data_IF_975736126631
#
_entry.id   IF_975736126631
#
_cell.length_a   1.000
_cell.length_b   1.000
_cell.length_c   1.000
_cell.angle_alpha   90.00
_cell.angle_beta   90.00
_cell.angle_gamma   90.00
#
_symmetry.space_group_name_H-M   'P 1'
#
loop_
_entity.id
_entity.type
_entity.pdbx_description
1 polymer ?
#
# COMPACT_ATOMS: atom_id res chain seq x y z
N UNK A 1 -52.24 24.41 29.34
CA UNK A 1 -51.35 23.82 28.08
C UNK A 1 -50.30 23.85 28.48
N UNK A 2 -49.41 22.79 28.52
CA UNK A 2 -48.49 22.95 29.18
C UNK A 2 -47.32 22.30 28.18
N UNK A 3 -45.99 23.20 28.02
CA UNK A 3 -44.95 22.74 26.92
C UNK A 3 -44.38 21.49 26.82
N UNK A 4 -44.30 21.15 25.57
CA UNK A 4 -43.60 19.78 25.67
C UNK A 4 -42.49 19.81 25.65
N UNK A 5 -41.98 18.68 26.83
CA UNK A 5 -40.95 18.23 27.08
C UNK A 5 -39.88 17.61 26.03
N UNK A 6 -38.82 18.29 25.28
CA UNK A 6 -38.32 18.03 24.34
C UNK A 6 -37.15 17.24 24.38
N UNK A 7 -37.00 16.47 25.98
CA UNK A 7 -36.07 15.46 26.09
C UNK A 7 -36.16 14.38 25.13
N UNK A 8 -35.86 14.66 23.48
CA UNK A 8 -35.20 13.63 23.23
C UNK A 8 -34.28 13.34 23.78
N UNK A 9 -34.16 12.22 24.02
CA UNK A 9 -33.13 10.57 24.49
C UNK A 9 -32.19 10.68 23.30
N UNK A 10 -30.78 11.36 23.65
CA UNK A 10 -29.69 10.69 23.21
C UNK A 10 -29.52 9.87 23.86
N UNK A 11 -30.04 8.38 23.00
CA UNK A 11 -29.85 7.47 23.90
C UNK A 11 -28.03 7.00 22.83
N UNK A 12 -27.21 6.87 23.30
CA UNK A 12 -25.66 6.85 23.30
C UNK A 12 -25.50 5.68 22.21
N UNK A 13 -25.67 6.19 20.53
CA UNK A 13 -25.46 4.99 19.78
C UNK A 13 -24.20 4.28 20.01
N UNK A 14 -24.77 2.68 20.41
CA UNK A 14 -23.28 2.10 21.05
C UNK A 14 -22.67 1.44 19.78
N UNK A 15 -21.28 1.76 19.72
CA UNK A 15 -20.88 1.37 18.57
C UNK A 15 -20.45 -0.09 18.58
N UNK A 16 -20.85 -0.64 17.09
CA UNK A 16 -19.95 -1.86 17.12
C UNK A 16 -19.05 -2.20 17.54
N UNK A 17 -18.84 -3.35 18.23
CA UNK A 17 -17.04 -3.93 18.59
C UNK A 17 -16.50 -4.28 17.54
N UNK A 18 -16.85 -4.13 16.21
CA UNK A 18 -16.09 -4.14 15.16
C UNK A 18 -15.31 -2.83 14.51
N UNK A 19 -15.99 -1.91 15.23
CA UNK A 19 -15.27 -0.20 15.32
C UNK A 19 -14.21 0.41 16.14
N UNK A 20 -14.17 -1.16 17.20
CA UNK A 20 -13.23 -0.83 18.41
C UNK A 20 -11.66 -0.76 18.22
N UNK A 21 -10.56 0.21 18.69
CA UNK A 21 -9.49 0.10 18.07
C UNK A 21 -8.69 -1.18 18.87
N UNK A 22 -9.57 -1.88 19.83
CA UNK A 22 -8.96 -3.18 19.73
C UNK A 22 -8.91 -4.04 18.82
N UNK A 23 -10.59 -4.63 18.30
CA UNK A 23 -10.74 -5.07 16.93
C UNK A 23 -9.54 -4.75 16.02
N UNK A 24 -9.49 -4.03 15.72
CA UNK A 24 -8.46 -3.10 14.42
C UNK A 24 -7.34 -3.42 14.80
N UNK A 25 -6.99 -3.67 16.41
CA UNK A 25 -5.33 -4.06 16.96
C UNK A 25 -4.90 -5.50 16.43
N UNK A 26 -6.23 -6.01 16.56
CA UNK A 26 -5.98 -7.79 17.03
C UNK A 26 -5.68 -7.83 15.45
N UNK A 27 -6.66 -7.41 14.44
CA UNK A 27 -6.78 -7.69 12.87
C UNK A 27 -5.06 -7.09 12.76
N UNK A 28 -4.47 -6.23 12.59
CA UNK A 28 -3.20 -6.01 12.17
C UNK A 28 -1.90 -7.02 13.19
N UNK A 29 -2.46 -7.09 14.35
CA UNK A 29 -1.40 -8.59 15.13
C UNK A 29 -1.79 -9.90 14.27
N UNK A 30 -2.75 -9.85 14.04
CA UNK A 30 -3.16 -11.71 13.23
C UNK A 30 -2.46 -11.19 12.15
N UNK A 31 -1.85 -9.96 11.42
CA UNK A 31 -1.49 -10.25 9.99
C UNK A 31 0.16 -10.56 9.97
N UNK A 32 0.61 -10.41 11.11
CA UNK A 32 1.83 -11.34 11.33
C UNK A 32 1.46 -12.48 11.90
N UNK A 33 0.75 -13.17 12.06
CA UNK A 33 0.75 -14.73 12.50
C UNK A 33 1.56 -15.67 11.65
N UNK A 34 1.16 -15.85 10.28
CA UNK A 34 1.68 -16.63 9.64
C UNK A 34 3.17 -17.02 9.31
N UNK A 35 3.91 -15.75 9.75
CA UNK A 35 4.80 -15.99 9.64
C UNK A 35 5.82 -15.79 10.85
N UNK A 36 5.20 -15.95 11.80
CA UNK A 36 5.92 -16.15 13.38
C UNK A 36 6.65 -17.70 13.07
N UNK A 37 5.95 -18.48 12.89
CA UNK A 37 6.47 -20.05 12.78
C UNK A 37 7.63 -20.31 11.69
N UNK A 38 7.66 -19.97 10.71
CA UNK A 38 8.72 -20.61 10.28
C UNK A 38 10.19 -19.43 9.72
N UNK A 39 11.46 -19.89 10.47
CA UNK A 39 12.44 -19.18 10.58
C UNK A 39 12.67 -18.82 9.47
N UNK A 40 12.96 -18.89 8.20
CA UNK A 40 12.98 -18.51 7.18
C UNK A 40 11.52 -18.16 6.53
N UNK A 41 11.05 -16.79 6.13
CA UNK A 41 9.80 -16.47 5.49
C UNK A 41 9.64 -16.84 4.17
N UNK A 42 8.52 -18.17 3.99
CA UNK A 42 8.58 -18.75 2.66
C UNK A 42 8.27 -18.63 1.43
N UNK A 43 8.74 -17.35 1.10
CA UNK A 43 8.94 -16.68 -0.28
C UNK A 43 9.33 -16.78 -1.08
N UNK A 44 8.87 -17.04 -2.44
CA UNK A 44 9.49 -17.69 -3.27
C UNK A 44 11.34 -16.69 -3.56
N UNK A 45 11.05 -15.70 -4.32
CA UNK A 45 12.58 -15.27 -4.20
C UNK A 45 13.20 -15.04 -2.93
N UNK A 46 12.35 -14.83 -1.60
CA UNK A 46 13.28 -14.39 -0.35
C UNK A 46 14.93 -14.58 -0.34
N UNK A 47 15.38 -16.17 -0.79
CA UNK A 47 16.33 -16.50 -0.55
C UNK A 47 17.38 -16.02 -1.76
N UNK A 48 16.95 -15.81 -2.72
CA UNK A 48 18.08 -15.06 -3.75
C UNK A 48 18.21 -13.75 -3.51
N UNK A 49 17.11 -13.05 -3.03
CA UNK A 49 17.29 -11.68 -2.33
C UNK A 49 18.19 -11.85 -0.61
N UNK A 50 18.65 -12.79 0.27
CA UNK A 50 18.95 -13.19 1.06
C UNK A 50 20.51 -13.42 0.55
N UNK A 51 20.76 -14.09 -0.90
CA UNK A 51 22.20 -14.46 -1.23
C UNK A 51 22.73 -13.00 -1.46
N UNK A 52 21.73 -12.28 -2.51
CA UNK A 52 22.47 -10.76 -2.40
C UNK A 52 22.95 -9.85 -1.52
N UNK A 53 22.07 -10.02 -0.40
CA UNK A 53 22.33 -9.37 0.61
C UNK A 53 23.55 -9.82 1.26
N UNK A 54 23.92 -10.81 1.32
CA UNK A 54 25.14 -11.56 1.89
C UNK A 54 26.15 -10.89 1.22
N UNK A 55 26.14 -11.04 -0.12
CA UNK A 55 27.21 -10.53 -0.66
C UNK A 55 27.55 -8.88 -0.82
N UNK A 56 26.14 -7.82 -0.69
CA UNK A 56 26.17 -6.84 -0.06
C UNK A 56 26.94 -5.92 1.30
N UNK A 57 26.64 -7.49 2.19
CA UNK A 57 27.67 -6.86 3.35
C UNK A 57 28.64 -7.73 3.48
N UNK A 58 29.20 -8.46 2.82
CA UNK A 58 30.67 -9.20 3.14
C UNK A 58 31.66 -9.31 1.83
N UNK A 59 31.44 -8.25 1.22
CA UNK A 59 31.95 -8.04 -0.63
C UNK A 59 33.64 -7.78 -0.15
N UNK A 60 33.09 -6.56 0.70
CA UNK A 60 34.36 -5.65 0.80
C UNK A 60 35.65 -6.61 1.90
N UNK A 61 35.17 -7.51 2.50
CA UNK A 61 36.40 -8.59 3.54
C UNK A 61 36.05 -9.93 2.91
N UNK A 62 35.53 -10.64 1.62
CA UNK A 62 35.62 -11.77 1.05
C UNK A 62 36.39 -11.64 -0.28
N UNK A 63 37.47 -12.49 -0.50
CA UNK A 63 38.74 -12.53 -1.42
C UNK A 63 37.96 -13.32 -2.76
N UNK A 64 36.87 -14.42 -2.03
CA UNK A 64 36.15 -15.21 -2.75
C UNK A 64 35.13 -14.16 -2.97
N UNK A 65 34.06 -13.65 -2.44
CA UNK A 65 32.77 -12.96 -3.17
C UNK A 65 33.41 -11.86 -4.08
N UNK A 66 34.59 -11.03 -4.06
CA UNK A 66 35.44 -10.44 -4.91
C UNK A 66 35.35 -11.31 -6.37
N UNK A 67 36.39 -12.03 -6.46
CA UNK A 67 36.64 -12.86 -7.84
C UNK A 67 35.36 -12.82 -8.59
N UNK A 68 33.76 -12.71 -7.84
CA UNK A 68 32.67 -13.20 -8.43
C UNK A 68 31.73 -12.14 -9.16
N UNK A 69 31.64 -11.40 -8.26
CA UNK A 69 30.50 -10.24 -7.86
C UNK A 69 31.39 -8.53 -7.55
N UNK A 70 31.05 -7.84 -8.02
CA UNK A 70 31.39 -6.42 -7.92
C UNK A 70 29.45 -5.42 -7.20
N UNK A 71 29.96 -4.69 -6.57
CA UNK A 71 28.83 -4.05 -6.13
C UNK A 71 29.00 -2.44 -6.19
N UNK A 72 27.91 -1.99 -6.94
CA UNK A 72 27.51 -0.51 -7.66
C UNK A 72 26.40 0.19 -6.67
N UNK A 73 26.48 0.89 -5.69
CA UNK A 73 25.17 1.78 -5.73
C UNK A 73 24.88 2.64 -6.71
N UNK A 74 23.28 2.80 -6.52
CA UNK A 74 22.92 3.40 -7.49
C UNK A 74 21.15 3.84 -6.99
N UNK A 75 20.76 5.02 -6.65
CA UNK A 75 19.76 5.47 -5.69
C UNK A 75 18.58 4.89 -6.80
N UNK A 76 18.13 4.15 -6.68
CA UNK A 76 17.21 3.36 -8.00
C UNK A 76 15.86 2.71 -6.95
N UNK A 77 14.40 2.92 -7.79
CA UNK A 77 13.48 2.65 -7.11
C UNK A 77 13.29 1.31 -6.23
N UNK A 78 13.98 0.82 -5.98
CA UNK A 78 14.16 -0.67 -5.47
C UNK A 78 15.34 -0.96 -4.24
N UNK A 79 15.07 -0.44 -3.67
CA UNK A 79 16.16 -0.09 -2.55
C UNK A 79 15.93 -0.20 -0.53
N UNK A 80 15.04 -0.16 -0.72
CA UNK A 80 14.13 0.25 0.61
C UNK A 80 14.48 -1.21 1.65
N UNK A 81 14.46 -2.32 1.40
CA UNK A 81 14.95 -3.42 1.82
C UNK A 81 16.44 -3.62 2.43
N UNK A 82 16.90 -3.35 0.84
CA UNK A 82 18.78 -3.74 1.02
C UNK A 82 18.98 -2.11 1.95
N UNK A 83 18.88 -1.02 1.84
CA UNK A 83 19.26 -0.13 2.77
C UNK A 83 18.81 -0.56 4.34
N UNK A 84 18.00 -1.00 4.73
CA UNK A 84 17.64 -1.85 5.96
C UNK A 84 18.17 -2.61 6.68
N UNK A 85 18.54 -3.51 5.73
CA UNK A 85 19.76 -5.02 5.92
C UNK A 85 20.83 -4.57 6.19
N UNK A 86 21.77 -3.39 5.68
CA UNK A 86 22.58 -2.70 7.14
C UNK A 86 22.93 -2.66 8.08
N UNK A 87 21.70 -1.94 8.64
CA UNK A 87 22.03 -1.92 10.00
C UNK A 87 21.69 -3.17 11.21
N UNK A 88 20.37 -3.79 10.28
CA UNK A 88 19.82 -4.67 10.96
C UNK A 88 20.33 -5.91 10.95
N UNK A 89 21.24 -6.25 10.28
CA UNK A 89 21.92 -8.01 9.71
C UNK A 89 23.39 -7.12 11.16
N UNK A 90 23.18 -6.14 11.36
CA UNK A 90 24.53 -5.62 12.26
C UNK A 90 23.97 -6.17 13.60
N UNK A 91 22.59 -5.74 13.84
CA UNK A 91 22.41 -6.06 15.11
C UNK A 91 21.48 -7.08 15.72
N UNK A 92 20.89 -8.06 14.23
CA UNK A 92 20.04 -9.58 14.86
C UNK A 92 21.21 -10.21 14.09
N UNK A 93 21.94 -10.15 12.64
CA UNK A 93 22.30 -10.94 11.86
C UNK A 93 21.11 -11.09 11.03
N UNK A 94 21.81 -10.90 9.31
CA UNK A 94 20.90 -11.31 7.66
C UNK A 94 19.56 -11.76 8.30
N UNK A 95 19.67 -13.20 8.55
CA UNK A 95 18.40 -14.21 8.41
C UNK A 95 16.90 -13.24 9.23
N UNK A 96 17.92 -12.77 10.66
CA UNK A 96 16.49 -12.57 11.64
C UNK A 96 16.06 -10.87 11.02
N UNK A 97 17.19 -10.29 10.29
CA UNK A 97 16.77 -8.89 10.12
C UNK A 97 15.70 -9.13 8.52
N UNK A 98 16.08 -9.91 7.71
CA UNK A 98 14.88 -10.28 6.58
C UNK A 98 13.61 -11.01 7.24
N UNK A 99 13.41 -11.66 8.07
CA UNK A 99 12.80 -12.22 9.26
C UNK A 99 11.79 -10.89 9.51
N UNK A 100 12.30 -9.83 10.26
CA UNK A 100 11.53 -8.90 10.77
C UNK A 100 11.10 -7.86 9.52
N UNK A 101 12.03 -7.52 8.28
CA UNK A 101 11.31 -6.47 7.31
C UNK A 101 10.16 -7.33 6.93
N UNK A 102 10.29 -8.86 6.54
CA UNK A 102 8.89 -9.36 6.11
C UNK A 102 7.64 -9.47 6.87
N UNK A 103 7.92 -9.79 8.16
CA UNK A 103 6.84 -10.07 9.32
C UNK A 103 6.26 -8.81 9.34
N UNK A 104 6.51 -7.42 9.49
CA UNK A 104 6.22 -6.16 9.37
C UNK A 104 5.40 -5.94 7.84
N UNK A 105 5.66 -6.02 7.24
CA UNK A 105 4.34 -5.70 5.92
C UNK A 105 3.14 -6.00 5.95
N UNK A 106 2.61 -6.79 6.04
CA UNK A 106 1.32 -7.70 6.09
C UNK A 106 1.06 -6.49 7.26
N UNK A 107 1.23 -6.23 8.51
CA UNK A 107 0.76 -5.28 9.70
C UNK A 107 0.28 -4.32 9.25
N UNK A 108 1.63 -3.71 8.34
CA UNK A 108 1.92 -2.13 8.00
C UNK A 108 0.29 -2.01 6.67
N UNK A 109 0.53 -3.25 6.26
CA UNK A 109 -0.63 -2.88 4.68
C UNK A 109 -2.21 -3.61 5.35
N UNK A 110 -2.47 -3.49 6.38
CA UNK A 110 -3.77 -4.13 7.51
C UNK A 110 -4.13 -2.55 7.79
N UNK A 111 -3.07 -2.41 8.57
CA UNK A 111 -3.10 -0.87 9.51
C UNK A 111 -3.29 0.09 8.29
N UNK A 112 -2.89 0.42 7.25
CA UNK A 112 -2.99 0.78 5.91
C UNK A 112 -4.26 1.11 5.51
N UNK A 113 -4.95 -0.16 5.52
CA UNK A 113 -6.58 -0.58 4.61
C UNK A 113 -7.51 -0.37 6.05
N UNK A 114 -7.32 -0.62 6.94
CA UNK A 114 -8.03 0.13 7.81
C UNK A 114 -8.19 1.43 8.07
N UNK A 115 -7.08 2.21 8.39
CA UNK A 115 -7.05 3.36 8.31
C UNK A 115 -7.52 4.63 7.24
N UNK A 116 -7.51 4.14 5.80
CA UNK A 116 -7.86 4.95 4.71
C UNK A 116 -9.57 4.65 4.53
N UNK A 117 -10.15 3.28 4.86
CA UNK A 117 -11.57 2.86 5.24
C UNK A 117 -11.86 3.91 6.35
N UNK A 118 -11.37 4.23 7.45
CA UNK A 118 -11.88 4.76 8.93
C UNK A 118 -11.80 6.13 8.48
N UNK A 119 -10.66 6.68 7.41
CA UNK A 119 -11.22 8.31 7.18
C UNK A 119 -11.96 8.83 5.79
N UNK A 120 -11.91 7.79 5.35
CA UNK A 120 -12.95 8.05 4.76
C UNK A 120 -14.80 7.82 4.87
N UNK A 121 -14.79 6.88 5.68
CA UNK A 121 -16.41 6.60 5.89
C UNK A 121 -16.67 7.19 7.29
N UNK A 122 -15.13 7.77 8.04
CA UNK A 122 -15.73 8.19 9.49
C UNK A 122 -15.99 6.91 10.23
N UNK A 123 -16.27 6.29 9.63
CA UNK A 123 -15.91 4.85 10.46
C UNK A 123 -15.56 3.65 9.73
N UNK A 124 -15.36 2.39 10.66
CA UNK A 124 -14.41 1.28 10.32
C UNK A 124 -15.70 0.31 9.65
N UNK A 125 -16.21 0.63 8.27
CA UNK A 125 -16.96 -0.20 7.55
C UNK A 125 -16.62 -1.89 7.38
N UNK A 126 -17.78 -2.93 8.10
CA UNK A 126 -17.45 -4.07 7.98
C UNK A 126 -16.15 -4.35 7.27
N UNK A 127 -16.91 -4.35 5.65
CA UNK A 127 -16.64 -4.73 4.42
C UNK A 127 -14.93 -4.41 4.13
N UNK A 128 -14.74 -3.19 5.20
CA UNK A 128 -12.74 -3.61 5.45
C UNK A 128 -12.33 -4.48 5.44
N UNK A 129 -12.64 -5.70 6.33
CA UNK A 129 -12.36 -6.93 6.59
C UNK A 129 -11.97 -8.14 5.44
N UNK A 130 -12.92 -7.40 4.15
CA UNK A 130 -12.63 -8.21 2.77
C UNK A 130 -11.37 -7.93 2.11
N UNK A 131 -10.87 -6.78 2.30
CA UNK A 131 -9.42 -6.35 2.03
C UNK A 131 -8.58 -6.83 2.42
N UNK A 132 -8.36 -7.19 3.63
CA UNK A 132 -7.13 -7.70 4.40
C UNK A 132 -6.65 -8.85 4.06
N UNK A 133 -7.31 -10.02 3.37
CA UNK A 133 -6.55 -11.01 2.35
C UNK A 133 -5.45 -10.38 1.66
N UNK A 134 -5.81 -9.40 0.79
CA UNK A 134 -4.72 -8.87 -0.08
C UNK A 134 -3.19 -8.59 0.80
N UNK A 135 -3.28 -8.46 1.52
CA UNK A 135 -2.17 -8.21 2.70
C UNK A 135 -0.74 -9.33 2.66
N UNK A 136 -1.87 -10.23 2.31
CA UNK A 136 -0.56 -11.59 1.52
C UNK A 136 -0.76 -12.21 0.13
N UNK A 137 -0.96 -10.72 -0.53
CA UNK A 137 -1.52 -11.19 -2.00
C UNK A 137 0.30 -11.69 -2.42
N UNK A 138 -0.13 -11.69 -3.91
CA UNK A 138 0.57 -12.80 -4.52
C UNK A 138 2.29 -12.31 -4.39
N UNK A 139 2.42 -10.58 -4.85
CA UNK A 139 3.74 -10.20 -5.03
C UNK A 139 4.40 -10.12 -3.37
N UNK A 140 3.55 -10.67 -2.32
CA UNK A 140 3.96 -10.94 -1.03
C UNK A 140 4.89 -11.94 -1.22
N UNK A 141 3.85 -13.33 -1.21
CA UNK A 141 4.06 -14.17 -1.66
C UNK A 141 4.91 -15.07 -2.40
N UNK A 142 5.15 -14.04 -3.31
CA UNK A 142 6.53 -14.29 -4.53
C UNK A 142 7.78 -13.47 -3.80
N UNK A 143 7.56 -12.39 -2.97
CA UNK A 143 8.94 -11.92 -1.95
C UNK A 143 9.39 -10.81 -2.64
N UNK A 144 8.75 -9.97 -3.41
CA UNK A 144 8.64 -8.50 -3.61
C UNK A 144 8.57 -8.08 -2.67
N UNK A 145 9.76 -7.79 -1.77
CA UNK A 145 9.65 -6.91 -0.53
C UNK A 145 9.39 -5.53 -0.48
N UNK A 146 10.51 -5.08 -1.46
CA UNK A 146 10.74 -3.81 -1.86
C UNK A 146 9.51 -3.28 -2.42
N UNK A 147 8.69 -4.04 -2.83
CA UNK A 147 7.05 -3.50 -3.71
C UNK A 147 6.65 -3.24 -2.67
N UNK A 148 6.23 -4.28 -2.08
CA UNK A 148 5.04 -4.73 -1.15
C UNK A 148 5.12 -3.60 0.20
N UNK A 149 6.18 -3.41 0.82
CA UNK A 149 6.30 -2.60 1.43
C UNK A 149 6.40 -1.24 1.50
N UNK A 150 6.72 -0.79 0.36
CA UNK A 150 6.54 0.21 -0.76
C UNK A 150 4.83 0.78 -1.07
N UNK A 151 4.23 -0.17 -1.00
CA UNK A 151 3.04 -0.26 -0.97
C UNK A 151 1.58 0.04 0.10
N UNK A 152 2.79 -1.07 1.27
CA UNK A 152 1.86 -0.94 3.18
C UNK A 152 1.97 0.29 3.06
N UNK A 153 3.78 1.58 2.82
CA UNK A 153 3.99 2.33 3.80
C UNK A 153 2.80 3.22 2.48
N UNK A 154 2.26 3.35 1.55
CA UNK A 154 1.64 3.92 0.16
C UNK A 154 0.13 3.89 0.82
N UNK A 155 -0.76 3.10 1.77
CA UNK A 155 -1.56 3.40 2.40
C UNK A 155 -1.58 3.91 2.94
N UNK A 156 -1.16 3.75 3.94
CA UNK A 156 -0.76 4.33 5.42
C UNK A 156 -0.28 5.71 5.18
N UNK A 157 0.60 6.01 4.45
CA UNK A 157 0.72 7.82 3.59
C UNK A 157 -0.57 8.49 2.88
N UNK A 158 -1.55 7.41 2.45
CA UNK A 158 -2.79 7.76 1.73
C UNK A 158 -4.08 7.84 3.01
N UNK A 159 -3.57 7.42 3.75
CA UNK A 159 -4.57 7.58 5.35
C UNK A 159 -4.04 8.51 5.68
N UNK A 160 -2.86 9.09 5.83
CA UNK A 160 -2.42 10.45 6.59
C UNK A 160 -3.04 11.40 5.53
N UNK A 161 -2.59 11.19 4.06
CA UNK A 161 -3.57 12.48 3.29
C UNK A 161 -4.76 12.68 3.21
N UNK A 162 -5.48 11.95 3.38
CA UNK A 162 -6.75 12.19 3.88
C UNK A 162 -7.27 12.72 5.11
N UNK A 163 -6.69 12.55 6.36
CA UNK A 163 -6.41 12.55 7.86
C UNK A 163 -6.41 14.28 7.74
N UNK A 164 -5.17 14.78 7.01
CA UNK A 164 -4.76 15.85 7.13
C UNK A 164 -5.57 16.91 6.50
N UNK A 165 -6.07 16.46 5.26
CA UNK A 165 -7.35 17.14 4.31
C UNK A 165 -8.26 17.48 5.01
N UNK A 166 -8.64 16.37 5.39
CA UNK A 166 -10.21 16.46 6.56
C UNK A 166 -9.77 17.79 7.66
N UNK A 167 -8.59 17.81 8.42
CA UNK A 167 -8.09 18.54 9.35
C UNK A 167 -7.79 19.67 8.90
N UNK A 168 -8.20 20.16 7.57
CA UNK A 168 -7.53 21.74 6.69
C UNK A 168 -6.08 21.77 6.65
N UNK A 169 -5.34 20.72 7.00
CA UNK A 169 -4.09 21.11 7.31
C UNK A 169 -2.79 20.81 5.92
N UNK A 170 -3.64 21.95 4.83
CA UNK A 170 -2.42 22.00 3.79
C UNK A 170 -0.83 21.77 3.92
N UNK A 171 -0.26 23.02 4.74
CA UNK A 171 0.74 23.09 4.70
C UNK A 171 1.33 21.69 5.17
N UNK A 172 1.13 21.36 6.47
CA UNK A 172 1.90 20.14 7.08
C UNK A 172 1.78 19.08 5.60
N UNK A 173 0.83 19.00 4.82
CA UNK A 173 0.57 18.12 3.96
C UNK A 173 1.14 18.51 2.77
N UNK A 174 1.62 19.68 2.33
CA UNK A 174 3.04 19.86 1.98
C UNK A 174 4.17 19.65 2.29
N UNK A 175 4.73 19.47 3.15
CA UNK A 175 6.16 19.59 4.17
C UNK A 175 5.96 17.87 4.26
N UNK A 176 5.16 17.50 4.39
CA UNK A 176 5.42 15.82 4.78
C UNK A 176 5.73 14.80 3.94
N UNK A 177 4.94 15.22 2.67
CA UNK A 177 4.62 14.63 1.93
C UNK A 177 5.78 14.69 0.85
N UNK A 178 6.83 15.87 0.67
CA UNK A 178 8.19 15.69 0.20
C UNK A 178 8.97 14.60 0.69
N UNK A 179 9.39 14.37 2.19
CA UNK A 179 10.56 13.12 2.30
C UNK A 179 9.65 11.82 2.31
N UNK A 180 8.29 11.82 2.61
CA UNK A 180 7.29 10.43 2.48
C UNK A 180 7.38 10.44 0.66
N UNK A 181 7.68 10.91 -0.26
CA UNK A 181 7.71 10.63 -1.47
C UNK A 181 8.95 9.93 -1.65
N UNK A 182 9.99 10.15 -1.17
CA UNK A 182 11.66 9.98 -1.34
C UNK A 182 11.34 8.60 -0.78
N UNK A 183 10.69 8.22 0.38
CA UNK A 183 11.02 7.18 1.34
C UNK A 183 10.28 6.09 0.29
N UNK A 184 9.29 6.58 -0.08
CA UNK A 184 8.45 5.43 -1.01
C UNK A 184 8.95 4.89 -2.24
N UNK A 185 9.77 6.16 -2.95
CA UNK A 185 10.22 5.55 -4.36
C UNK A 185 11.31 5.00 -4.19
N UNK A 186 12.05 5.25 -2.77
CA UNK A 186 13.53 4.24 -2.68
C UNK A 186 13.13 2.83 -2.34
N UNK A 187 12.20 2.76 -1.39
CA UNK A 187 11.52 1.31 -1.18
C UNK A 187 11.10 0.69 -2.55
N UNK A 188 10.29 1.54 -3.34
CA UNK A 188 9.72 0.70 -4.43
C UNK A 188 9.30 2.06 -5.48
N UNK A 189 9.55 2.26 -6.83
CA UNK A 189 8.85 3.35 -7.92
C UNK A 189 7.78 2.99 -8.04
N UNK A 190 6.72 2.19 -7.49
CA UNK A 190 5.14 1.83 -7.88
C UNK A 190 4.52 2.14 -6.66
N UNK A 191 5.41 1.99 -5.87
CA UNK A 191 4.18 2.74 -3.93
C UNK A 191 4.19 4.16 -4.19
N UNK A 192 5.17 4.98 -4.96
CA UNK A 192 5.46 6.15 -4.57
C UNK A 192 4.75 6.35 -5.85
N UNK A 193 4.70 6.13 -7.29
CA UNK A 193 3.18 6.18 -8.49
C UNK A 193 2.13 6.51 -7.41
N UNK A 194 1.60 5.01 -7.52
CA UNK A 194 0.52 4.40 -6.55
C UNK A 194 -0.09 5.72 -5.22
N UNK A 195 0.62 6.25 -4.92
CA UNK A 195 0.08 7.23 -3.33
C UNK A 195 -0.13 8.22 -4.16
N UNK A 196 0.73 8.82 -5.32
CA UNK A 196 0.96 9.73 -6.25
C UNK A 196 -0.68 9.86 -6.93
N UNK A 197 -1.06 9.35 -7.71
CA UNK A 197 -2.52 8.35 -8.12
C UNK A 197 -3.55 8.47 -7.37
N UNK A 198 -3.47 8.02 -5.65
CA UNK A 198 -4.30 8.04 -5.02
C UNK A 198 -4.33 9.15 -4.61
N UNK A 199 -3.63 9.90 -4.08
CA UNK A 199 -3.89 11.01 -3.79
C UNK A 199 -4.30 12.90 -4.34
N UNK A 200 -4.07 12.38 -5.72
CA UNK A 200 -4.17 13.27 -6.74
C UNK A 200 -5.83 12.49 -6.88
N UNK A 201 -6.73 11.54 -6.85
CA UNK A 201 -8.44 11.07 -7.32
C UNK A 201 -9.04 11.89 -6.01
N UNK A 202 -8.29 11.35 -5.03
CA UNK A 202 -8.96 11.93 -3.57
C UNK A 202 -8.93 13.53 -3.48
N UNK A 203 -7.76 14.10 -3.86
CA UNK A 203 -8.01 15.41 -3.62
C UNK A 203 -8.72 16.08 -4.81
N UNK A 204 -8.87 15.76 -6.07
CA UNK A 204 -9.96 16.03 -7.32
C UNK A 204 -11.61 16.05 -6.75
N UNK A 205 -11.45 14.66 -5.70
CA UNK A 205 -13.10 14.70 -5.25
C UNK A 205 -12.99 15.40 -4.67
N UNK A 206 -12.19 15.66 -3.72
CA UNK A 206 -12.45 16.68 -2.32
C UNK A 206 -12.85 18.42 -2.85
N UNK A 207 -11.76 18.83 -4.22
CA UNK A 207 -12.30 20.36 -4.46
C UNK A 207 -13.36 19.84 -5.13
N UNK A 208 -13.73 19.08 -6.23
CA UNK A 208 -15.46 18.97 -6.66
C UNK A 208 -16.43 18.88 -5.75
N UNK A 209 -16.25 18.08 -4.54
CA UNK A 209 -17.43 18.14 -3.56
C UNK A 209 -17.15 19.46 -2.63
N UNK A 210 -16.63 20.18 -3.25
CA UNK A 210 -16.51 21.74 -2.57
C UNK A 210 -17.30 22.94 -3.84
N UNK A 211 -17.84 22.66 -4.71
CA UNK A 211 -18.36 23.01 -5.57
C UNK A 211 -17.54 23.65 -7.05
N UNK A 212 -16.07 23.01 -6.74
CA UNK A 212 -15.36 23.62 -8.08
C UNK A 212 -15.40 22.05 -9.48
N UNK A 213 -15.28 22.95 -10.16
CA UNK A 213 -15.91 22.08 -11.64
C UNK A 213 -14.96 20.61 -12.16
N UNK A 214 -15.17 20.32 -12.50
CA UNK A 214 -14.00 18.66 -12.61
C UNK A 214 -12.61 19.38 -12.69
N UNK A 215 -12.75 19.57 -14.12
CA UNK A 215 -11.37 20.09 -15.14
C UNK A 215 -9.99 20.96 -14.06
N UNK A 216 -10.90 22.29 -13.18
CA UNK A 216 -10.10 23.08 -12.31
C UNK A 216 -10.04 22.32 -10.76
N UNK A 217 -10.92 21.09 -10.43
CA UNK A 217 -10.43 20.80 -9.59
C UNK A 217 -9.74 19.46 -9.86
N UNK A 218 -9.12 18.76 -11.20
CA UNK A 218 -8.29 18.01 -11.60
C UNK A 218 -6.98 18.99 -11.70
N UNK A 219 -6.79 20.28 -11.69
CA UNK A 219 -5.74 21.05 -12.55
C UNK A 219 -5.26 21.35 -10.98
N UNK A 220 -6.38 21.63 -10.04
CA UNK A 220 -5.77 22.04 -8.78
C UNK A 220 -5.21 20.94 -7.58
N UNK A 221 -5.54 19.70 -7.82
CA UNK A 221 -5.09 18.22 -7.89
C UNK A 221 -4.12 17.59 -8.16
N UNK A 222 -3.54 17.84 -9.22
CA UNK A 222 -2.28 18.21 -9.88
C UNK A 222 -1.15 18.41 -9.11
N UNK A 223 -1.87 20.16 -9.01
CA UNK A 223 -0.74 21.31 -8.33
C UNK A 223 -0.39 20.50 -6.71
N UNK A 224 -1.36 20.43 -6.12
CA UNK A 224 -1.13 19.48 -4.70
C UNK A 224 -0.22 18.30 -5.04
N UNK A 225 -0.91 17.26 -5.74
CA UNK A 225 0.38 16.36 -6.06
C UNK A 225 1.58 16.23 -6.19
N UNK A 226 1.91 17.02 -7.06
CA UNK A 226 3.01 17.95 -7.92
C UNK A 226 4.00 17.93 -6.22
N UNK A 227 4.06 18.24 -5.20
CA UNK A 227 4.84 17.94 -4.00
C UNK A 227 5.39 16.85 -3.74
N UNK A 228 4.91 15.80 -4.47
CA UNK A 228 5.57 14.21 -4.15
C UNK A 228 6.41 14.15 -5.44
N UNK A 229 6.67 15.18 -6.41
CA UNK A 229 7.58 14.58 -7.69
C UNK A 229 8.63 14.73 -7.35
N UNK A 230 9.43 15.35 -6.39
CA UNK A 230 10.86 15.66 -6.49
C UNK A 230 11.64 14.18 -6.75
N UNK A 231 11.08 12.92 -6.91
CA UNK A 231 12.15 11.53 -7.20
C UNK A 231 11.85 11.65 -8.89
N UNK A 232 11.07 12.33 -9.78
CA UNK A 232 11.54 12.39 -11.22
C UNK A 232 12.56 12.82 -11.25
N UNK A 233 13.57 13.36 -10.71
CA UNK A 233 14.58 14.14 -10.90
C UNK A 233 15.49 13.17 -10.72
N UNK A 234 15.54 11.79 -9.50
CA UNK A 234 16.48 10.80 -9.47
C UNK A 234 16.04 10.14 -10.65
N UNK A 235 14.70 9.45 -11.16
CA UNK A 235 14.58 8.72 -11.96
C UNK A 235 14.91 9.13 -13.29
N UNK A 236 15.41 10.26 -13.71
CA UNK A 236 15.84 10.95 -15.11
C UNK A 236 17.01 11.15 -15.01
N UNK A 237 17.78 11.14 -13.77
CA UNK A 237 19.34 11.61 -13.93
C UNK A 237 20.04 9.72 -13.98
N UNK A 238 18.98 8.31 -13.44
CA UNK A 238 19.54 7.47 -13.27
C UNK A 238 19.08 6.88 -14.90
N UNK A 239 18.52 7.09 -15.50
CA UNK A 239 17.39 6.74 -16.81
C UNK A 239 18.03 6.00 -17.81
N UNK A 240 19.40 6.47 -18.09
CA UNK A 240 20.35 5.23 -18.99
C UNK A 240 21.21 4.35 -18.20
N UNK A 241 21.09 4.19 -16.58
CA UNK A 241 21.54 2.73 -16.39
C UNK A 241 20.36 1.66 -16.03
N UNK A 242 19.20 2.20 -15.90
CA UNK A 242 18.06 1.38 -15.68
C UNK A 242 17.35 1.18 -16.86
N UNK A 243 17.70 -0.13 -17.64
CA UNK A 243 17.19 -0.69 -18.70
C UNK A 243 15.54 -1.22 -18.52
N UNK A 244 14.33 0.06 -19.18
CA UNK A 244 13.37 0.14 -18.73
C UNK A 244 12.65 -0.69 -19.04
N UNK A 245 11.66 -1.82 -18.58
CA UNK A 245 10.60 -2.76 -18.72
C UNK A 245 9.69 -2.42 -19.71
N UNK A 246 10.06 -3.05 -21.29
CA UNK A 246 8.85 -2.57 -22.41
C UNK A 246 7.73 -2.32 -22.17
N UNK A 247 7.54 -1.45 -22.82
CA UNK A 247 5.76 -1.40 -22.48
C UNK A 247 5.23 -2.34 -23.41
N UNK A 248 6.15 -3.26 -23.98
CA UNK A 248 5.53 -4.24 -24.91
C UNK A 248 4.42 -5.07 -23.53
N UNK A 249 3.64 -4.78 -24.59
CA UNK A 249 2.17 -6.00 -23.74
C UNK A 249 1.31 -5.36 -22.28
N UNK A 250 1.34 -4.66 -22.78
CA UNK A 250 0.58 -3.48 -21.61
C UNK A 250 -0.68 -3.43 -21.86
N UNK A 251 -1.50 -4.08 -23.56
CA UNK A 251 -2.65 -4.19 -23.43
C UNK A 251 -3.06 -6.02 -23.75
N UNK A 252 -1.92 -6.61 -22.72
CA UNK A 252 -1.99 -7.77 -22.68
C UNK A 252 -3.06 -8.53 -22.08
N UNK A 253 -4.40 -8.51 -22.46
CA UNK A 253 -5.24 -8.75 -21.74
C UNK A 253 -5.86 -10.25 -21.09
N UNK A 254 -5.09 -11.19 -21.68
CA UNK A 254 -4.71 -12.69 -21.31
C UNK A 254 -3.59 -12.36 -19.91
N UNK A 255 -3.08 -11.85 -20.18
CA UNK A 255 -2.16 -11.36 -18.51
C UNK A 255 -2.51 -10.50 -17.38
N UNK A 256 -3.49 -10.04 -17.82
CA UNK A 256 -3.83 -8.68 -16.60
C UNK A 256 -5.30 -9.93 -15.86
N UNK A 257 -5.55 -10.58 -16.91
CA UNK A 257 -6.93 -11.43 -16.36
C UNK A 257 -6.38 -12.78 -15.78
N UNK A 258 -5.20 -13.25 -15.88
CA UNK A 258 -4.27 -14.16 -15.24
C UNK A 258 -3.78 -13.49 -13.53
N UNK A 259 -3.15 -12.16 -13.61
CA UNK A 259 -2.78 -11.44 -12.51
C UNK A 259 -4.17 -11.36 -11.46
N UNK A 260 -5.45 -10.69 -12.04
CA UNK A 260 -6.41 -10.72 -11.40
C UNK A 260 -6.97 -12.36 -10.78
N UNK A 261 -6.83 -13.26 -11.41
CA UNK A 261 -7.39 -14.51 -10.86
C UNK A 261 -5.82 -15.10 -10.29
N UNK A 262 -4.52 -14.79 -10.06
CA UNK A 262 -3.88 -14.71 -9.25
C UNK A 262 -3.25 -13.85 -8.24
N UNK A 263 -4.30 -13.05 -7.45
CA UNK A 263 -4.27 -11.55 -7.16
C UNK A 263 -3.81 -12.07 -5.37
N UNK A 264 -5.10 -13.75 -4.70
CA UNK A 264 -3.63 -14.18 -3.96
C UNK A 264 -2.69 -14.83 -3.97
N UNK A 265 -3.13 -16.57 -4.81
CA UNK A 265 -2.31 -17.33 -5.15
C UNK A 265 -1.17 -17.48 -3.99
N UNK A 266 -1.69 -18.12 -3.14
CA UNK A 266 -1.19 -19.00 -2.07
C UNK A 266 -0.85 -20.37 -2.34
N UNK A 267 -0.87 -21.13 -1.64
CA UNK A 267 -0.32 -22.75 -1.80
C UNK A 267 -1.74 -23.70 -1.89
N UNK A 268 -2.90 -22.71 -1.50
CA UNK A 268 -3.99 -23.38 -1.24
C UNK A 268 -4.76 -22.57 -2.21
N UNK A 269 -5.07 -23.12 -3.44
CA UNK A 269 -5.38 -22.46 -4.50
C UNK A 269 -7.08 -22.74 -4.38
N UNK A 270 -7.48 -23.81 -3.96
CA UNK A 270 -9.40 -23.74 -3.88
C UNK A 270 -9.38 -22.59 -2.46
N UNK A 271 -8.52 -22.31 -1.86
CA UNK A 271 -8.89 -21.26 -0.79
C UNK A 271 -9.12 -19.76 -1.55
N UNK A 272 -8.08 -20.08 -2.46
CA UNK A 272 -7.86 -18.64 -3.42
C UNK A 272 -9.22 -18.25 -3.95
N UNK A 273 -9.36 -18.98 -4.88
CA UNK A 273 -10.69 -19.03 -5.38
C UNK A 273 -11.83 -18.72 -4.70
N UNK A 274 -11.85 -19.38 -3.47
CA UNK A 274 -13.02 -19.24 -2.63
C UNK A 274 -13.38 -17.58 -2.50
N UNK A 275 -12.14 -16.96 -2.06
CA UNK A 275 -11.97 -15.70 -0.99
C UNK A 275 -12.00 -14.67 -2.45
N UNK A 276 -11.61 -14.60 -3.36
CA UNK A 276 -11.67 -13.99 -4.75
C UNK A 276 -13.04 -13.97 -5.21
N UNK A 277 -13.78 -15.24 -5.38
CA UNK A 277 -15.15 -15.37 -5.83
C UNK A 277 -15.97 -14.18 -4.53
N UNK A 278 -15.95 -14.82 -3.67
CA UNK A 278 -16.82 -14.25 -2.22
C UNK A 278 -16.44 -12.76 -2.37
N UNK A 279 -15.11 -12.30 -2.25
CA UNK A 279 -14.82 -10.68 -2.39
C UNK A 279 -15.33 -9.81 -3.80
N UNK A 280 -15.70 -10.33 -4.88
CA UNK A 280 -15.71 -10.44 -5.98
C UNK A 280 -17.78 -10.17 -6.05
N UNK A 281 -18.09 -11.36 -5.68
CA UNK A 281 -19.88 -11.53 -5.24
C UNK A 281 -19.92 -9.90 -4.17
N UNK A 282 -19.22 -10.16 -3.47
CA UNK A 282 -19.36 -8.64 -2.23
C UNK A 282 -19.62 -7.45 -2.74
N UNK A 283 -18.21 -7.33 -4.02
CA UNK A 283 -18.22 -6.54 -4.76
C UNK A 283 -19.42 -5.67 -6.08
N UNK A 284 -19.61 -7.12 -6.70
CA UNK A 284 -21.34 -6.95 -7.62
C UNK A 284 -22.15 -6.66 -6.80
N UNK A 285 -22.61 -7.39 -5.50
CA UNK A 285 -23.87 -6.77 -4.93
C UNK A 285 -23.79 -5.54 -4.03
N UNK A 286 -22.35 -4.96 -3.83
CA UNK A 286 -22.32 -3.22 -3.53
C UNK A 286 -22.27 -2.30 -4.62
N UNK A 287 -22.46 -2.84 -5.64
CA UNK A 287 -23.04 -1.69 -7.29
C UNK A 287 -23.68 -2.63 -7.87
N UNK A 288 -24.56 -3.09 -7.16
CA UNK A 288 -25.89 -3.53 -7.57
C UNK A 288 -26.90 -3.16 -6.90
N UNK A 289 -26.76 -3.23 -5.83
CA UNK A 289 -28.01 -3.25 -4.78
C UNK A 289 -27.63 -1.65 -3.48
N UNK A 290 -28.64 -1.57 -2.97
CA UNK A 290 -29.14 -0.04 -2.69
C UNK A 290 -28.84 -0.14 -1.08
N UNK A 291 -28.29 -1.40 -0.49
CA UNK A 291 -27.70 -1.29 0.66
C UNK A 291 -26.58 -1.37 1.18
N UNK A 292 -25.59 -1.05 -0.03
CA UNK A 292 -24.27 -0.33 0.44
C UNK A 292 -24.40 0.94 -0.06
N UNK A 293 -23.38 1.85 0.26
CA UNK A 293 -23.04 3.16 -0.41
C UNK A 293 -21.58 3.52 -0.55
N UNK A 294 -21.43 3.45 -1.91
CA UNK A 294 -19.80 3.85 -2.15
C UNK A 294 -19.17 4.95 -1.73
N UNK A 295 -17.85 5.65 -1.64
CA UNK A 295 -17.36 6.85 -1.42
C UNK A 295 -17.23 6.90 -2.60
N UNK A 296 -17.56 8.24 -2.95
CA UNK A 296 -17.32 8.77 -4.09
C UNK A 296 -15.28 9.03 -4.22
N UNK A 297 -15.14 9.34 -3.21
CA UNK A 297 -13.43 9.21 -2.78
C UNK A 297 -12.60 7.86 -3.55
N UNK A 298 -13.06 6.61 -2.50
CA UNK A 298 -12.14 5.08 -3.40
C UNK A 298 -13.27 4.82 -4.21
N UNK A 299 -14.21 5.09 -4.66
CA UNK A 299 -14.89 4.71 -6.19
C UNK A 299 -13.77 5.38 -7.21
N UNK A 300 -13.99 6.51 -7.00
CA UNK A 300 -12.96 7.34 -8.09
C UNK A 300 -11.42 6.97 -8.00
N UNK A 301 -11.05 6.55 -6.86
CA UNK A 301 -9.47 6.10 -7.14
C UNK A 301 -9.73 5.28 -7.32
N UNK A 302 -10.64 3.97 -7.34
CA UNK A 302 -10.60 2.83 -7.82
C UNK A 302 -10.66 2.85 -9.14
N UNK A 303 -11.09 3.81 -9.72
CA UNK A 303 -11.26 4.09 -11.28
C UNK A 303 -9.96 4.59 -11.91
N UNK A 304 -9.17 5.50 -11.07
CA UNK A 304 -8.10 5.82 -11.83
C UNK A 304 -6.95 4.86 -11.62
N UNK A 305 -7.09 4.23 -10.37
CA UNK A 305 -5.53 2.59 -10.61
C UNK A 305 -6.77 1.66 -11.39
N UNK A 306 -7.55 1.26 -11.68
CA UNK A 306 -8.10 0.82 -13.06
C UNK A 306 -7.60 1.56 -14.22
N UNK A 307 -8.41 2.35 -14.49
CA UNK A 307 -7.47 2.91 -16.19
C UNK A 307 -5.81 2.78 -15.88
N UNK A 308 -5.25 3.20 -14.69
CA UNK A 308 -3.69 3.00 -15.04
C UNK A 308 -3.24 1.60 -14.73
N UNK A 309 -4.15 0.47 -14.68
CA UNK A 309 -3.98 -0.95 -14.28
C UNK A 309 -4.48 -1.92 -16.33
N UNK A 310 -5.09 -0.85 -16.81
CA UNK A 310 -5.92 -1.35 -18.11
C UNK A 310 -4.53 -0.82 -19.20
#
# INVERSE_FOLDING_TARGET
MTPPDSTADFAPTIRPWWETRLFAAVLIGLAFVPLLYPSVPPLVDLLGHMGRYRVELDLAQSPDLQRYFSFKWHLIGNLGVDLLIIPLAKMVGLEMAVKLIAMIIPPLTVAGFLWMAREVHHRLPPTAALALPFALSHPFLFGFLNYTMSMALAFLAFGLWLRLARLGQTRRRAILFVPISFILFTCHTFGWGTLGLLCFSAEAVRQHDRGIDWWKAAYRAALHALVMAGPVVLMLAWRADVAGAPTHGWFNWVSKGQWLAQALRDRWQGLDVVLLVAIGLCGAVALTTRWFTLSRNLAFSALVLTIAFV
#
